data_IF_228850112429
#
_entry.id   IF_228850112429
#
_cell.length_a   1.000
_cell.length_b   1.000
_cell.length_c   1.000
_cell.angle_alpha   90.00
_cell.angle_beta   90.00
_cell.angle_gamma   90.00
#
_symmetry.space_group_name_H-M   'P 1'
#
loop_
_entity.id
_entity.type
_entity.pdbx_description
1 polymer ?
#
# COMPACT_ATOMS: atom_id res chain seq x y z
N UNK A 1 28.72 38.89 -53.99
CA UNK A 1 28.24 37.92 -52.59
C UNK A 1 27.58 38.34 -51.58
N UNK A 2 26.60 37.10 -51.41
CA UNK A 2 25.27 37.52 -50.41
C UNK A 2 25.19 37.74 -49.27
N UNK A 3 24.52 38.54 -48.74
CA UNK A 3 24.12 38.98 -47.55
C UNK A 3 23.68 37.86 -46.16
N UNK A 4 24.60 37.98 -45.48
CA UNK A 4 23.93 36.74 -44.31
C UNK A 4 22.87 37.47 -43.72
N UNK A 5 22.09 36.37 -43.41
CA UNK A 5 20.81 36.83 -42.67
C UNK A 5 20.80 35.94 -41.29
N UNK A 6 20.80 36.76 -40.07
CA UNK A 6 20.90 36.27 -38.60
C UNK A 6 19.69 35.06 -38.39
N UNK A 7 19.43 34.41 -38.27
CA UNK A 7 18.18 33.46 -37.98
C UNK A 7 17.75 33.41 -36.90
N UNK A 8 17.14 34.64 -36.82
CA UNK A 8 16.56 34.93 -35.20
C UNK A 8 15.70 33.51 -34.70
N UNK A 9 16.50 32.79 -33.35
CA UNK A 9 15.71 31.35 -32.74
C UNK A 9 15.35 32.24 -32.05
N UNK A 10 13.75 32.40 -32.22
CA UNK A 10 12.36 33.07 -31.02
C UNK A 10 12.64 31.53 -29.90
N UNK A 11 13.34 31.93 -28.98
CA UNK A 11 12.88 30.97 -27.97
C UNK A 11 12.09 32.10 -26.85
N UNK A 12 10.67 31.64 -27.16
CA UNK A 12 9.62 32.12 -26.08
C UNK A 12 9.30 31.34 -25.11
N UNK A 13 10.39 32.00 -23.96
CA UNK A 13 10.11 31.57 -22.87
C UNK A 13 9.26 30.93 -22.20
N UNK A 14 8.84 29.87 -21.75
CA UNK A 14 7.31 29.57 -21.35
C UNK A 14 7.04 30.48 -19.83
N UNK A 15 5.97 31.58 -20.51
CA UNK A 15 5.26 32.32 -19.42
C UNK A 15 5.52 32.12 -18.28
N UNK A 16 6.30 32.62 -17.40
CA UNK A 16 6.47 32.85 -15.90
C UNK A 16 4.93 32.77 -15.16
N UNK A 17 4.01 33.88 -15.68
CA UNK A 17 2.51 33.95 -15.64
C UNK A 17 1.72 32.39 -15.44
N UNK A 18 1.82 31.79 -16.76
CA UNK A 18 1.04 30.16 -16.87
C UNK A 18 1.63 29.16 -15.62
N UNK A 19 2.96 29.48 -15.11
CA UNK A 19 3.20 28.84 -14.08
C UNK A 19 2.59 29.27 -12.59
N UNK A 20 2.46 30.45 -12.19
CA UNK A 20 2.09 31.13 -11.23
C UNK A 20 0.55 30.97 -11.15
N UNK A 21 -0.42 31.08 -12.26
CA UNK A 21 -1.39 30.53 -12.22
C UNK A 21 -2.40 28.90 -11.91
N UNK A 22 -1.00 28.31 -12.24
CA UNK A 22 -1.19 26.79 -11.94
C UNK A 22 -0.77 26.81 -10.33
N UNK A 23 -0.16 27.44 -9.91
CA UNK A 23 0.49 26.85 -8.62
C UNK A 23 -0.75 27.60 -7.53
N UNK A 24 -1.82 28.50 -8.01
CA UNK A 24 -2.41 29.47 -7.74
C UNK A 24 -3.95 28.65 -7.60
N UNK A 25 -4.20 27.42 -8.67
CA UNK A 25 -5.27 26.77 -8.59
C UNK A 25 -5.39 25.58 -7.72
N UNK A 26 -3.96 25.15 -7.97
CA UNK A 26 -3.73 23.86 -7.02
C UNK A 26 -3.92 24.46 -5.37
N UNK A 27 -3.91 25.59 -4.93
CA UNK A 27 -3.88 26.31 -3.28
C UNK A 27 -5.15 26.59 -3.29
N UNK A 28 -5.89 26.71 -4.59
CA UNK A 28 -7.29 27.08 -4.25
C UNK A 28 -8.10 26.17 -3.86
N UNK A 29 -7.67 24.81 -4.42
CA UNK A 29 -8.57 23.63 -4.80
C UNK A 29 -8.77 23.02 -2.93
N UNK A 30 -6.81 23.17 -2.61
CA UNK A 30 -6.63 22.73 -1.42
C UNK A 30 -7.63 23.24 -0.40
N UNK A 31 -7.78 24.68 -0.15
CA UNK A 31 -8.68 25.72 0.60
C UNK A 31 -9.87 25.83 0.43
N UNK A 32 -10.22 24.75 -0.62
CA UNK A 32 -11.57 25.15 -0.35
C UNK A 32 -12.37 23.67 0.26
N UNK A 33 -11.48 22.88 0.59
CA UNK A 33 -11.77 21.52 2.03
C UNK A 33 -12.62 20.68 1.52
N UNK A 34 -12.49 20.44 0.15
CA UNK A 34 -12.91 19.26 -0.57
C UNK A 34 -12.65 18.16 -0.26
N UNK A 35 -11.16 18.09 0.02
CA UNK A 35 -10.59 16.48 0.18
C UNK A 35 -11.23 15.94 1.06
N UNK A 36 -12.32 15.00 1.71
CA UNK A 36 -12.74 13.98 2.06
C UNK A 36 -11.65 12.88 2.27
N UNK A 37 -11.26 12.73 3.54
CA UNK A 37 -10.43 11.64 4.11
C UNK A 37 -10.97 10.45 3.19
N UNK A 38 -10.19 10.01 2.59
CA UNK A 38 -11.15 8.53 1.64
C UNK A 38 -11.06 7.45 2.39
N UNK A 39 -10.30 7.44 3.83
CA UNK A 39 -10.94 6.67 5.07
C UNK A 39 -11.06 6.69 6.06
N UNK A 40 -11.78 7.83 6.27
CA UNK A 40 -12.58 8.65 7.26
C UNK A 40 -13.78 7.27 7.82
N UNK A 41 -14.09 6.60 7.64
CA UNK A 41 -15.11 5.18 8.03
C UNK A 41 -14.39 4.34 8.30
N UNK A 42 -13.04 4.41 8.24
CA UNK A 42 -11.49 3.29 8.60
C UNK A 42 -11.76 3.24 10.07
N UNK A 43 -11.32 1.99 10.80
CA UNK A 43 -11.25 1.70 12.23
C UNK A 43 -9.54 1.65 12.30
N UNK A 44 -8.95 2.85 13.17
CA UNK A 44 -7.00 2.35 13.65
C UNK A 44 -7.27 1.28 14.15
N UNK A 45 -6.42 0.85 13.85
CA UNK A 45 -5.33 -0.19 14.66
C UNK A 45 -4.48 0.19 14.86
N UNK A 46 -3.22 0.08 15.99
CA UNK A 46 -2.15 0.41 16.87
C UNK A 46 -1.63 -0.60 17.82
N UNK A 47 -0.45 -0.94 16.91
CA UNK A 47 0.59 -1.82 18.02
C UNK A 47 1.36 -0.92 18.80
N UNK A 48 1.63 -0.73 19.81
CA UNK A 48 2.36 0.41 20.41
C UNK A 48 3.94 -0.42 20.27
N UNK A 49 3.79 -1.69 21.31
CA UNK A 49 4.79 -2.29 21.48
C UNK A 49 5.67 -2.45 19.86
N UNK A 50 5.15 -3.03 18.60
CA UNK A 50 6.03 -2.89 17.32
C UNK A 50 6.23 -1.60 17.24
N UNK A 51 5.86 -0.79 17.56
CA UNK A 51 6.02 1.06 16.87
C UNK A 51 5.31 1.56 15.61
N UNK A 52 3.84 0.78 15.36
CA UNK A 52 3.36 0.86 14.00
C UNK A 52 1.80 0.87 14.20
N UNK A 53 0.48 1.80 13.20
CA UNK A 53 -0.47 1.75 13.65
C UNK A 53 -1.00 1.68 12.03
N UNK A 54 -2.11 1.12 11.28
CA UNK A 54 -2.95 1.00 10.04
C UNK A 54 -4.14 1.22 10.15
N UNK A 55 -4.62 2.04 9.05
CA UNK A 55 -6.75 1.51 9.47
C UNK A 55 -6.73 1.01 8.06
N UNK A 56 -7.90 -0.04 8.84
CA UNK A 56 -8.77 -1.05 8.22
C UNK A 56 -10.37 -0.97 8.04
N UNK A 57 -11.07 -1.64 6.79
CA UNK A 57 -12.53 -1.25 6.45
C UNK A 57 -13.45 -1.05 8.50
N UNK A 58 -14.26 -0.77 8.82
CA UNK A 58 -14.85 -0.65 10.12
C UNK A 58 -15.78 -1.91 10.29
N UNK A 59 -15.60 -2.25 9.33
CA UNK A 59 -16.78 -3.22 9.06
C UNK A 59 -15.93 -5.02 9.09
N UNK A 60 -14.93 -4.96 9.42
CA UNK A 60 -13.91 -6.41 9.88
C UNK A 60 -14.25 -6.59 11.15
N UNK A 61 -14.26 -7.50 11.16
CA UNK A 61 -14.00 -8.22 12.68
C UNK A 61 -12.60 -8.43 13.16
N UNK A 62 -12.31 -8.20 14.23
CA UNK A 62 -10.84 -8.33 14.77
C UNK A 62 -11.04 -9.09 15.54
N UNK A 63 -9.78 -10.52 15.32
CA UNK A 63 -9.90 -11.46 16.04
C UNK A 63 -8.21 -11.78 16.31
N UNK A 64 -7.79 -11.61 17.50
CA UNK A 64 -6.73 -11.35 18.08
C UNK A 64 -5.65 -10.66 17.01
N UNK A 65 -4.86 -11.14 16.03
CA UNK A 65 -3.88 -10.57 15.52
C UNK A 65 -4.95 -10.87 13.87
N UNK A 66 -5.83 -11.25 13.44
CA UNK A 66 -6.87 -11.27 11.99
C UNK A 66 -8.01 -10.32 12.28
N UNK A 67 -7.64 -9.68 10.79
CA UNK A 67 -9.08 -8.49 10.84
C UNK A 67 -9.96 -9.49 9.55
N UNK A 68 -11.07 -9.56 9.46
CA UNK A 68 -11.53 -10.76 8.93
C UNK A 68 -12.60 -10.08 8.62
N UNK A 69 -13.42 -9.86 6.98
CA UNK A 69 -14.32 -9.26 5.88
C UNK A 69 -15.86 -9.75 6.85
N UNK A 70 -16.68 -8.83 6.75
CA UNK A 70 -18.00 -9.74 6.80
C UNK A 70 -18.82 -11.28 6.06
N UNK A 71 -18.15 -11.13 5.13
CA UNK A 71 -18.21 -12.13 4.21
C UNK A 71 -17.35 -13.38 4.45
N UNK A 72 -15.98 -13.20 5.07
CA UNK A 72 -15.24 -13.92 5.33
C UNK A 72 -14.24 -13.90 3.99
N UNK A 73 -14.59 -13.18 2.77
CA UNK A 73 -13.49 -13.01 1.67
C UNK A 73 -12.48 -12.82 1.86
N UNK A 74 -12.35 -12.12 2.56
CA UNK A 74 -10.81 -11.22 3.09
C UNK A 74 -10.51 -11.41 4.56
N UNK A 75 -8.95 -11.32 4.63
CA UNK A 75 -8.35 -11.15 5.78
C UNK A 75 -7.10 -10.91 5.68
N UNK A 76 -6.67 -10.11 6.83
CA UNK A 76 -5.39 -9.53 7.20
C UNK A 76 -4.91 -9.94 8.39
N UNK A 77 -3.48 -10.68 8.68
CA UNK A 77 -3.19 -11.07 9.50
C UNK A 77 -1.92 -10.44 10.35
N UNK A 78 -1.14 -9.44 10.85
CA UNK A 78 -0.39 -9.04 11.40
C UNK A 78 0.55 -9.99 12.31
N UNK A 79 1.78 -10.00 11.41
CA UNK A 79 2.97 -10.96 12.22
C UNK A 79 4.07 -10.42 12.76
N UNK A 80 4.28 -10.36 14.01
CA UNK A 80 5.43 -9.56 14.84
C UNK A 80 6.57 -10.86 14.67
N UNK A 81 7.84 -10.44 14.24
CA UNK A 81 9.12 -11.54 14.98
C UNK A 81 8.39 -12.91 14.58
N UNK A 82 7.89 -13.54 14.00
CA UNK A 82 7.01 -15.08 13.74
C UNK A 82 7.44 -15.27 12.42
N UNK A 83 8.24 -16.08 12.31
CA UNK A 83 8.29 -16.78 10.96
C UNK A 83 6.85 -17.73 10.33
N UNK A 84 6.63 -17.26 9.37
CA UNK A 84 5.39 -17.66 8.68
C UNK A 84 5.37 -18.56 7.50
N UNK A 85 5.14 -19.84 7.63
CA UNK A 85 4.95 -20.85 6.65
C UNK A 85 4.36 -20.62 5.47
N UNK A 86 4.99 -20.94 4.24
CA UNK A 86 4.60 -20.85 3.16
C UNK A 86 4.17 -22.25 2.15
N UNK A 87 4.85 -23.46 2.99
CA UNK A 87 4.84 -24.34 1.75
C UNK A 87 3.91 -25.09 0.74
N UNK A 88 2.67 -24.48 0.78
CA UNK A 88 1.37 -24.43 0.22
C UNK A 88 1.28 -23.14 -0.91
N UNK A 89 2.38 -22.38 -0.96
CA UNK A 89 2.18 -21.51 -1.46
C UNK A 89 3.59 -20.91 -2.81
N UNK A 90 3.20 -20.95 -3.73
CA UNK A 90 4.12 -20.47 -4.10
C UNK A 90 4.34 -18.91 -4.82
N UNK A 91 5.73 -18.41 -4.56
CA UNK A 91 5.91 -16.90 -4.73
C UNK A 91 5.86 -16.74 -6.47
N UNK A 92 5.35 -16.19 -6.59
CA UNK A 92 4.78 -15.39 -8.20
C UNK A 92 5.66 -14.14 -8.53
N UNK A 93 5.49 -13.18 -7.25
CA UNK A 93 6.57 -12.08 -7.52
C UNK A 93 6.85 -11.31 -6.21
N UNK A 94 7.87 -10.57 -6.65
CA UNK A 94 8.26 -9.53 -5.23
C UNK A 94 8.47 -8.04 -5.62
N UNK A 95 8.48 -7.01 -4.53
CA UNK A 95 8.31 -6.05 -5.21
C UNK A 95 8.50 -5.59 -4.06
N UNK A 96 10.21 -4.18 -4.10
CA UNK A 96 10.58 -3.29 -2.97
C UNK A 96 9.11 -1.66 -2.98
N UNK A 97 8.88 -1.87 -2.05
CA UNK A 97 7.76 -0.95 -1.26
C UNK A 97 9.02 0.25 -0.58
N UNK A 98 8.09 1.36 -0.68
CA UNK A 98 8.33 2.27 0.23
C UNK A 98 7.19 3.02 1.14
N UNK A 99 6.97 2.58 2.75
CA UNK A 99 5.79 3.16 3.29
C UNK A 99 6.70 4.29 3.97
N UNK A 100 6.10 5.86 3.72
CA UNK A 100 7.10 6.84 4.32
C UNK A 100 8.56 6.70 4.00
N UNK A 101 9.04 6.45 5.25
CA UNK A 101 10.31 6.10 4.49
C UNK A 101 11.41 4.87 5.21
N UNK A 102 10.36 3.99 5.60
CA UNK A 102 10.87 2.84 5.63
C UNK A 102 10.50 1.82 4.41
N UNK A 103 11.41 0.53 4.36
CA UNK A 103 11.61 0.22 3.20
C UNK A 103 10.60 -1.41 3.03
N UNK A 104 10.45 -1.85 2.54
CA UNK A 104 9.52 -2.87 2.85
C UNK A 104 9.75 -3.92 1.61
N UNK A 105 9.22 -4.89 1.43
CA UNK A 105 8.94 -5.94 0.24
C UNK A 105 7.36 -6.59 0.49
N UNK A 106 7.37 -6.43 -1.01
CA UNK A 106 5.69 -6.39 -1.28
C UNK A 106 5.71 -7.95 -1.97
N UNK A 107 5.20 -9.17 -1.21
CA UNK A 107 5.23 -10.39 -2.20
C UNK A 107 3.92 -11.00 -2.92
N UNK A 108 3.63 -11.77 -3.27
CA UNK A 108 2.46 -12.15 -3.99
C UNK A 108 2.64 -13.86 -4.34
N UNK A 109 1.89 -14.28 -3.96
CA UNK A 109 1.45 -15.78 -3.93
C UNK A 109 0.61 -16.81 -4.50
N UNK A 110 0.46 -17.21 -5.12
CA UNK A 110 -0.55 -18.52 -5.40
C UNK A 110 -0.52 -19.82 -4.67
N UNK A 111 -1.55 -20.06 -4.25
CA UNK A 111 -1.61 -21.57 -3.85
C UNK A 111 -1.47 -22.71 -4.71
N UNK A 112 -0.63 -23.90 -4.15
CA UNK A 112 -0.38 -24.43 -5.10
C UNK A 112 -0.86 -25.80 -4.82
N UNK A 113 -1.95 -26.86 -5.89
CA UNK A 113 -2.34 -27.73 -5.63
C UNK A 113 -1.63 -29.14 -5.13
N UNK A 114 -1.89 -29.82 -4.03
CA UNK A 114 -0.87 -31.02 -3.83
C UNK A 114 -1.40 -31.86 -2.57
N UNK A 115 -1.22 -33.23 -2.22
CA UNK A 115 -1.88 -34.10 -1.61
C UNK A 115 -1.42 -33.81 0.12
N UNK A 116 -0.66 -32.52 0.00
CA UNK A 116 -0.14 -31.70 1.36
C UNK A 116 -1.28 -30.50 1.88
N UNK A 117 -1.60 -29.98 0.52
CA UNK A 117 -1.83 -28.55 0.52
C UNK A 117 -3.42 -28.58 0.52
N UNK A 118 -4.14 -29.91 -0.13
CA UNK A 118 -5.27 -29.72 -1.32
C UNK A 118 -5.25 -28.78 -2.00
N UNK A 119 -6.58 -28.56 -2.48
CA UNK A 119 -7.01 -27.23 -3.68
C UNK A 119 -6.66 -25.95 -2.71
N UNK A 120 -5.80 -25.32 -2.75
CA UNK A 120 -5.65 -23.50 -2.32
C UNK A 120 -5.74 -23.10 -3.82
N UNK A 121 -6.80 -22.50 -4.00
CA UNK A 121 -6.68 -21.92 -5.22
C UNK A 121 -6.96 -20.27 -4.40
N UNK A 122 -6.53 -20.06 -3.10
CA UNK A 122 -6.25 -18.78 -2.48
C UNK A 122 -5.03 -18.25 -3.10
N UNK A 123 -5.28 -16.53 -3.52
CA UNK A 123 -4.14 -16.19 -3.49
C UNK A 123 -4.09 -14.66 -2.38
N UNK A 124 -2.43 -14.98 -2.29
CA UNK A 124 -2.27 -14.29 -0.70
C UNK A 124 -1.01 -13.03 -1.20
N UNK A 125 -1.09 -12.41 -0.65
CA UNK A 125 0.07 -11.04 -0.92
C UNK A 125 0.48 -11.10 0.90
N UNK A 126 1.74 -10.55 0.41
CA UNK A 126 2.54 -10.49 2.07
C UNK A 126 3.16 -9.24 1.94
N UNK A 127 2.94 -8.32 3.10
CA UNK A 127 4.11 -7.27 2.99
C UNK A 127 5.08 -7.15 4.07
N UNK A 128 6.64 -7.15 3.79
CA UNK A 128 7.28 -7.33 5.01
C UNK A 128 8.46 -6.28 5.19
N UNK A 129 8.33 -5.61 6.44
CA UNK A 129 9.16 -4.46 7.15
C UNK A 129 10.23 -5.25 7.79
N UNK A 130 11.26 -4.88 7.91
CA UNK A 130 12.42 -4.77 8.59
C UNK A 130 12.86 -3.68 9.20
N UNK A 131 12.21 -3.61 10.82
CA UNK A 131 12.42 -2.55 11.52
C UNK A 131 13.58 -2.63 12.52
N UNK A 132 14.80 -1.87 12.77
CA UNK A 132 15.79 -2.55 13.72
C UNK A 132 15.59 -4.52 13.84
N UNK A 133 15.87 -4.70 15.07
CA UNK A 133 15.49 -6.35 15.76
C UNK A 133 14.38 -6.75 14.80
N UNK A 134 13.11 -6.03 14.54
CA UNK A 134 11.69 -6.64 14.47
C UNK A 134 11.85 -7.53 13.03
N UNK A 135 10.86 -7.93 12.91
CA UNK A 135 10.05 -8.27 11.71
C UNK A 135 8.49 -8.03 11.46
N UNK A 136 8.45 -7.34 10.69
CA UNK A 136 6.55 -7.28 10.88
C UNK A 136 6.00 -8.00 9.47
N UNK A 137 5.08 -8.78 9.52
CA UNK A 137 4.57 -8.99 8.12
C UNK A 137 3.18 -8.91 8.36
N UNK A 138 3.00 -8.32 7.47
CA UNK A 138 1.40 -8.35 6.49
C UNK A 138 0.43 -8.80 5.63
N UNK A 139 0.03 -10.55 6.45
CA UNK A 139 -0.73 -11.53 5.30
C UNK A 139 -1.87 -11.08 4.91
N UNK A 140 -2.26 -10.49 3.44
CA UNK A 140 -3.20 -10.62 2.80
C UNK A 140 -3.67 -11.79 2.50
N UNK A 141 -4.88 -12.17 2.57
CA UNK A 141 -5.79 -13.42 1.98
C UNK A 141 -7.36 -13.16 1.57
N UNK A 142 -7.08 -13.81 0.26
CA UNK A 142 -8.16 -13.58 -0.48
C UNK A 142 -8.82 -14.85 -0.81
N UNK A 143 -10.04 -14.83 -0.56
CA UNK A 143 -11.28 -16.40 -0.65
C UNK A 143 -12.08 -16.23 -2.16
N UNK A 144 -10.87 -16.94 -3.38
CA UNK A 144 -11.66 -16.50 -4.36
C UNK A 144 -13.28 -17.46 -4.65
N UNK A 145 -13.43 -18.21 -3.90
CA UNK A 145 -14.79 -18.67 -3.98
C UNK A 145 -16.03 -17.42 -4.01
N UNK A 146 -15.71 -16.08 -3.59
CA UNK A 146 -16.41 -15.10 -3.15
C UNK A 146 -16.57 -13.87 -4.41
N UNK A 147 -17.04 -14.10 -5.05
CA UNK A 147 -16.91 -13.02 -6.03
C UNK A 147 -16.81 -11.37 -6.14
N UNK A 148 -16.80 -11.19 -4.66
CA UNK A 148 -16.59 -9.38 -4.57
C UNK A 148 -15.68 -9.03 -4.12
N UNK A 149 -14.70 -9.05 -4.39
CA UNK A 149 -13.12 -8.64 -3.49
C UNK A 149 -12.65 -7.61 -4.37
N UNK A 150 -12.95 -6.64 -3.54
CA UNK A 150 -12.48 -5.21 -4.05
C UNK A 150 -10.53 -5.37 -4.07
N UNK A 151 -9.93 -6.02 -5.35
CA UNK A 151 -8.70 -6.29 -5.35
C UNK A 151 -7.64 -5.36 -5.07
N UNK A 152 -8.28 -3.86 -4.96
CA UNK A 152 -7.28 -1.78 -3.97
C UNK A 152 -7.78 -2.67 -2.90
N UNK A 153 -8.65 -3.72 -1.90
CA UNK A 153 -8.55 -2.98 -0.38
C UNK A 153 -7.00 -3.38 0.26
N UNK A 154 -6.34 -4.36 -0.24
CA UNK A 154 -5.35 -4.31 0.29
C UNK A 154 -4.14 -3.57 0.08
N UNK A 155 -4.24 -2.58 -1.26
CA UNK A 155 -3.07 -1.34 -1.17
C UNK A 155 -3.76 -0.29 -0.32
N UNK A 156 -5.20 -0.06 -0.39
CA UNK A 156 -5.50 0.85 0.51
C UNK A 156 -5.21 0.79 1.93
N UNK A 157 -5.77 -0.68 2.60
CA UNK A 157 -4.75 -0.91 4.03
C UNK A 157 -3.36 -0.05 3.70
N UNK A 158 -2.60 -1.05 3.27
CA UNK A 158 -1.07 -0.62 3.27
C UNK A 158 -0.74 1.00 3.11
N UNK A 159 -1.37 1.54 2.20
CA UNK A 159 -1.48 3.38 2.23
C UNK A 159 -1.25 3.93 3.54
N UNK A 160 -2.32 3.42 3.98
CA UNK A 160 -2.56 4.29 5.80
C UNK A 160 -1.19 3.13 6.94
N UNK A 161 -0.62 2.85 6.41
CA UNK A 161 0.58 1.86 7.34
C UNK A 161 1.08 3.17 7.90
N UNK A 162 1.33 3.23 9.58
CA UNK A 162 2.08 4.33 9.79
C UNK A 162 3.17 3.92 10.47
N UNK A 163 4.34 4.25 10.88
CA UNK A 163 5.47 3.81 11.89
C UNK A 163 5.84 4.86 12.56
N UNK A 164 6.06 4.76 14.22
CA UNK A 164 5.69 6.00 15.17
C UNK A 164 7.07 6.04 15.65
N UNK A 165 8.29 5.57 15.03
CA UNK A 165 9.60 5.80 15.46
C UNK A 165 10.39 5.29 14.30
N UNK A 166 10.77 5.66 12.89
CA UNK A 166 11.73 4.87 11.98
C UNK A 166 12.85 5.10 13.10
N UNK A 167 13.56 4.96 13.38
CA UNK A 167 14.94 5.00 13.90
C UNK A 167 15.68 4.31 12.08
N UNK A 168 16.08 5.15 11.22
CA UNK A 168 16.54 4.30 10.03
C UNK A 168 17.67 4.29 10.90
N UNK A 169 18.05 2.39 10.82
CA UNK A 169 19.93 2.23 10.49
C UNK A 169 20.34 2.54 8.63
#
# INVERSE_FOLDING_TARGET
>A
MPKDIPNLISTSKPDYVAKRLIIVLFSVIILLGISKDPFENWTLYTNDDAGFSFKYPSAWELNGKMFISPNKSESLTVFVNTPIGFECYKRTSVENINIGQIKGTKENYQGVSSDLCGNSDSEMMTINFRLNSKVINFLYSINKDVLTVDPGNFDKIISTIEFNNPVLN
#
